data_IF_399970262655
#
_entry.id   IF_399970262655
#
_cell.length_a   1.000
_cell.length_b   1.000
_cell.length_c   1.000
_cell.angle_alpha   90.00
_cell.angle_beta   90.00
_cell.angle_gamma   90.00
#
_symmetry.space_group_name_H-M   'P 1'
#
loop_
_entity.id
_entity.type
_entity.pdbx_description
1 polymer ?
#
# COMPACT_ATOMS: atom_id res chain seq x y z
N UNK A 1 -0.09 -22.40 -17.25
CA UNK A 1 -1.14 -21.96 -18.19
C UNK A 1 -1.20 -23.22 -18.95
N UNK A 2 -2.93 -23.70 -19.23
CA UNK A 2 -2.91 -25.13 -19.57
C UNK A 2 -3.55 -24.52 -21.22
N UNK A 3 -2.93 -24.68 -22.74
CA UNK A 3 -2.92 -25.04 -23.75
C UNK A 3 -3.60 -26.35 -24.24
N UNK A 4 -4.56 -26.26 -24.51
CA UNK A 4 -5.42 -27.02 -25.22
C UNK A 4 -6.27 -26.98 -26.78
N UNK A 5 -6.14 -27.99 -27.58
CA UNK A 5 -7.20 -28.25 -28.88
C UNK A 5 -8.62 -27.69 -28.10
N UNK A 6 -9.57 -27.05 -29.07
CA UNK A 6 -11.03 -26.31 -29.15
C UNK A 6 -11.61 -27.71 -29.24
N UNK A 7 -11.53 -28.61 -29.96
CA UNK A 7 -12.31 -30.04 -30.06
C UNK A 7 -11.91 -30.70 -28.26
N UNK A 8 -10.67 -30.36 -27.95
CA UNK A 8 -10.62 -31.48 -26.49
C UNK A 8 -11.18 -29.99 -25.03
N UNK A 9 -11.24 -28.86 -25.59
CA UNK A 9 -11.74 -28.10 -24.53
C UNK A 9 -13.18 -28.03 -24.32
N UNK A 10 -14.16 -28.58 -25.53
CA UNK A 10 -15.87 -28.73 -25.99
C UNK A 10 -15.89 -29.86 -25.34
N UNK A 11 -14.93 -31.23 -25.19
CA UNK A 11 -15.76 -32.36 -24.50
C UNK A 11 -15.41 -32.33 -22.83
N UNK A 12 -14.62 -31.56 -22.62
CA UNK A 12 -14.61 -31.54 -20.43
C UNK A 12 -15.01 -30.61 -20.12
N UNK A 13 -15.71 -29.65 -21.07
CA UNK A 13 -16.92 -28.63 -20.53
C UNK A 13 -17.78 -28.69 -21.21
N UNK A 14 -18.41 -29.64 -21.08
CA UNK A 14 -20.02 -29.43 -22.06
C UNK A 14 -21.39 -28.48 -21.60
N UNK A 15 -20.98 -27.30 -21.91
CA UNK A 15 -22.58 -26.31 -21.28
C UNK A 15 -22.24 -24.62 -21.42
N UNK A 16 -21.08 -24.48 -21.76
CA UNK A 16 -20.18 -22.98 -22.02
C UNK A 16 -20.71 -22.35 -23.49
N UNK A 17 -21.52 -21.34 -23.59
CA UNK A 17 -22.27 -21.64 -25.19
C UNK A 17 -20.99 -20.26 -25.40
N UNK A 18 -20.20 -19.94 -24.76
CA UNK A 18 -19.17 -19.27 -25.21
C UNK A 18 -17.76 -19.37 -25.08
N UNK A 19 -17.19 -19.89 -25.53
CA UNK A 19 -15.70 -20.78 -25.50
C UNK A 19 -14.74 -19.88 -25.51
N UNK A 20 -14.56 -18.65 -26.43
CA UNK A 20 -13.59 -17.88 -26.97
C UNK A 20 -13.57 -16.64 -25.92
N UNK A 21 -12.76 -15.83 -25.20
CA UNK A 21 -12.31 -14.47 -24.69
C UNK A 21 -11.95 -13.68 -25.17
N UNK A 22 -10.89 -14.39 -26.01
CA UNK A 22 -10.23 -13.84 -27.05
C UNK A 22 -8.98 -14.69 -27.89
N UNK A 23 -8.99 -13.70 -29.18
CA UNK A 23 -8.44 -13.90 -30.52
C UNK A 23 -6.88 -13.90 -30.35
N UNK A 24 -5.99 -14.38 -30.34
CA UNK A 24 -4.32 -13.48 -30.67
C UNK A 24 -3.95 -13.67 -31.99
N UNK A 25 -3.51 -13.01 -32.70
CA UNK A 25 -2.74 -12.40 -33.90
C UNK A 25 -1.80 -11.91 -33.83
N UNK A 26 -0.93 -12.48 -34.82
CA UNK A 26 0.68 -12.42 -35.61
C UNK A 26 0.41 -11.37 -36.05
N UNK A 27 0.97 -9.71 -36.37
CA UNK A 27 1.78 -9.26 -37.66
C UNK A 27 2.38 -10.11 -37.98
N UNK A 28 2.28 -9.89 -39.79
CA UNK A 28 3.54 -10.18 -40.37
C UNK A 28 4.66 -9.32 -40.91
N UNK A 29 5.43 -9.68 -41.17
CA UNK A 29 6.98 -8.57 -41.28
C UNK A 29 6.40 -7.67 -42.20
N UNK A 30 7.04 -6.41 -41.43
CA UNK A 30 6.57 -5.05 -42.09
C UNK A 30 5.33 -4.30 -41.35
N UNK A 31 4.07 -4.99 -40.43
CA UNK A 31 3.20 -4.50 -40.18
C UNK A 31 3.52 -3.94 -38.87
N UNK A 32 3.00 -2.62 -38.32
CA UNK A 32 2.89 -2.79 -37.05
C UNK A 32 1.89 -2.85 -35.96
N UNK A 33 1.64 -3.50 -34.84
CA UNK A 33 0.35 -4.00 -34.49
C UNK A 33 -1.05 -2.73 -34.19
N UNK A 34 -0.45 -1.60 -33.99
CA UNK A 34 -1.66 -0.57 -34.16
C UNK A 34 -2.17 -0.53 -35.77
N UNK A 35 -1.79 -0.74 -36.49
CA UNK A 35 -2.25 -0.75 -37.48
C UNK A 35 -2.66 -1.20 -38.07
N UNK A 36 -2.55 -3.12 -37.46
CA UNK A 36 -2.92 -4.10 -37.66
C UNK A 36 -4.27 -4.35 -37.31
N UNK A 37 -4.80 -3.66 -35.65
CA UNK A 37 -5.41 -3.54 -34.74
C UNK A 37 -6.32 -2.65 -36.07
N UNK A 38 -6.36 -1.44 -35.85
CA UNK A 38 -7.38 -0.79 -36.72
C UNK A 38 -7.38 -1.17 -38.07
N UNK A 39 -6.67 -2.14 -38.93
CA UNK A 39 -7.41 -2.39 -39.75
C UNK A 39 -8.39 -3.85 -39.75
N UNK A 40 -8.32 -4.90 -38.73
CA UNK A 40 -9.29 -5.64 -38.07
C UNK A 40 -10.44 -4.90 -37.64
N UNK A 41 -10.54 -4.10 -36.67
CA UNK A 41 -11.47 -2.83 -36.60
C UNK A 41 -12.43 -2.87 -37.24
N UNK A 42 -11.60 -2.14 -38.92
CA UNK A 42 -12.85 -1.82 -39.47
C UNK A 42 -12.85 -2.62 -40.36
N UNK A 43 -12.70 -4.01 -40.36
CA UNK A 43 -12.95 -4.90 -41.43
C UNK A 43 -14.20 -5.44 -40.60
N UNK A 44 -14.10 -5.80 -39.22
CA UNK A 44 -14.48 -7.18 -38.93
C UNK A 44 -15.74 -6.10 -37.62
N UNK A 45 -15.77 -5.46 -37.60
CA UNK A 45 -16.16 -4.33 -36.36
C UNK A 45 -16.31 -4.87 -34.93
N UNK A 46 -15.48 -5.78 -34.62
CA UNK A 46 -14.53 -6.40 -33.59
C UNK A 46 -13.65 -5.30 -32.62
N UNK A 47 -13.74 -4.86 -31.70
CA UNK A 47 -12.52 -4.61 -30.74
C UNK A 47 -11.53 -5.28 -30.68
N UNK A 48 -10.09 -4.66 -31.60
CA UNK A 48 -9.20 -4.88 -31.67
C UNK A 48 -8.13 -4.25 -31.21
N UNK A 49 -7.41 -4.85 -30.47
CA UNK A 49 -6.29 -3.92 -29.43
C UNK A 49 -5.08 -4.02 -29.33
N UNK A 50 -4.16 -3.82 -29.72
CA UNK A 50 -2.77 -4.07 -29.08
C UNK A 50 -2.58 -4.97 -27.95
N UNK A 51 -1.37 -5.60 -27.44
CA UNK A 51 -0.79 -6.42 -25.96
C UNK A 51 -0.78 -5.08 -25.15
N UNK A 52 -0.60 -4.59 -25.52
CA UNK A 52 -0.08 -3.45 -24.25
C UNK A 52 -1.11 -2.96 -23.74
N UNK A 53 -2.37 -2.40 -24.63
CA UNK A 53 -3.51 -2.00 -24.24
C UNK A 53 -4.68 -2.73 -23.87
N UNK A 54 -4.25 -4.07 -23.96
CA UNK A 54 -4.57 -5.69 -23.30
C UNK A 54 -4.74 -5.82 -21.85
N UNK A 55 -3.30 -5.31 -21.91
CA UNK A 55 -2.43 -5.59 -20.44
C UNK A 55 -2.95 -4.42 -19.28
N UNK A 56 -3.11 -3.02 -20.17
CA UNK A 56 -3.65 -2.22 -19.29
C UNK A 56 -5.22 -2.21 -18.85
N UNK A 57 -5.45 -2.45 -19.80
CA UNK A 57 -7.35 -2.34 -19.75
C UNK A 57 -7.39 -3.63 -18.85
N UNK A 58 -6.93 -5.05 -18.97
CA UNK A 58 -7.24 -6.06 -18.08
C UNK A 58 -6.74 -5.52 -16.53
N UNK A 59 -5.81 -4.90 -16.54
CA UNK A 59 -5.17 -4.44 -15.14
C UNK A 59 -5.89 -3.75 -14.48
N UNK A 60 -6.25 -2.54 -15.35
CA UNK A 60 -7.00 -1.82 -14.78
C UNK A 60 -8.78 -2.43 -14.46
N UNK A 61 -9.62 -3.18 -15.54
CA UNK A 61 -10.81 -3.89 -15.45
C UNK A 61 -10.74 -5.11 -13.44
N UNK A 62 -9.70 -5.88 -13.73
CA UNK A 62 -9.09 -6.14 -12.32
C UNK A 62 -8.89 -5.30 -11.19
N UNK A 63 -8.50 -4.15 -11.30
CA UNK A 63 -8.23 -3.07 -10.04
C UNK A 63 -9.71 -2.66 -9.46
N UNK A 64 -10.69 -2.33 -10.94
CA UNK A 64 -11.78 -1.86 -10.35
C UNK A 64 -12.71 -2.51 -9.94
N UNK A 65 -13.09 -4.05 -10.66
CA UNK A 65 -14.34 -5.09 -10.39
C UNK A 65 -13.77 -5.86 -9.50
N UNK A 66 -12.51 -6.06 -9.12
CA UNK A 66 -12.39 -7.09 -8.16
C UNK A 66 -12.48 -7.03 -7.02
N UNK A 67 -13.50 -7.72 -6.09
CA UNK A 67 -13.53 -7.72 -5.05
C UNK A 67 -12.19 -8.08 -4.34
N UNK A 68 -11.45 -8.81 -4.31
CA UNK A 68 -10.42 -8.75 -3.64
C UNK A 68 -9.74 -8.09 -3.72
N UNK A 69 -9.23 -6.93 -4.06
CA UNK A 69 -8.48 -5.85 -4.35
C UNK A 69 -9.47 -4.63 -3.75
N UNK A 70 -10.86 -5.06 -3.21
CA UNK A 70 -11.22 -3.92 -2.58
C UNK A 70 -11.06 -4.22 -0.88
N UNK A 71 -11.24 -5.75 -0.71
CA UNK A 71 -10.61 -6.09 0.79
C UNK A 71 -9.74 -5.61 0.99
N UNK A 72 -8.65 -6.03 0.34
CA UNK A 72 -7.02 -5.63 0.35
C UNK A 72 -6.79 -4.35 0.94
N UNK A 73 -7.29 -3.15 -0.18
CA UNK A 73 -7.60 -2.19 0.35
C UNK A 73 -8.14 -1.39 1.86
N UNK A 74 -9.00 -2.44 2.31
CA UNK A 74 -9.90 -1.93 3.31
C UNK A 74 -8.94 -2.53 4.47
N UNK A 75 -8.33 -3.88 4.05
CA UNK A 75 -7.57 -4.48 5.29
C UNK A 75 -6.32 -3.34 5.92
N UNK A 76 -5.67 -2.59 4.48
CA UNK A 76 -4.57 -1.92 4.75
C UNK A 76 -4.87 -0.37 5.41
N UNK A 77 -6.28 -0.31 5.25
CA UNK A 77 -6.63 1.46 5.69
C UNK A 77 -6.86 0.75 7.44
N UNK A 78 -7.82 -0.32 7.88
CA UNK A 78 -8.06 -0.94 8.71
C UNK A 78 -6.69 -1.02 9.78
N UNK A 79 -5.29 -1.67 9.25
CA UNK A 79 -4.29 -1.71 10.02
C UNK A 79 -3.61 -0.42 10.38
N UNK A 80 -3.48 0.54 9.31
CA UNK A 80 -3.21 2.25 9.12
C UNK A 80 -3.98 2.63 10.42
N UNK A 81 -5.19 2.69 10.43
CA UNK A 81 -5.97 3.34 11.45
C UNK A 81 -5.82 2.36 12.92
N UNK A 82 -5.41 1.08 13.22
CA UNK A 82 -4.91 0.58 14.23
C UNK A 82 -3.74 0.98 14.81
N UNK A 83 -2.65 0.90 13.85
CA UNK A 83 -1.57 1.33 13.93
C UNK A 83 -1.51 2.85 14.26
N UNK A 84 -1.88 3.51 13.78
CA UNK A 84 -2.16 5.36 14.11
C UNK A 84 -2.57 5.52 15.61
N UNK A 85 -3.92 4.66 15.71
CA UNK A 85 -4.32 4.53 17.53
C UNK A 85 -3.46 4.10 18.24
N UNK A 86 -2.93 2.95 18.33
CA UNK A 86 -1.85 2.31 19.33
C UNK A 86 -0.41 3.36 19.36
N UNK A 87 -0.08 3.92 18.23
CA UNK A 87 1.54 4.71 17.99
C UNK A 87 0.90 5.96 19.00
N UNK A 88 -0.34 7.03 18.76
CA UNK A 88 -0.94 7.37 19.46
C UNK A 88 -0.71 7.67 20.95
N UNK A 89 -1.39 6.17 21.50
CA UNK A 89 -1.74 6.10 22.58
C UNK A 89 -0.42 5.84 23.69
N UNK A 90 0.91 5.04 22.38
CA UNK A 90 1.66 5.14 23.40
C UNK A 90 2.88 6.05 24.04
N UNK A 91 2.71 7.56 22.38
CA UNK A 91 3.35 8.31 22.58
C UNK A 91 2.62 9.22 23.68
N UNK A 92 1.28 8.83 23.91
CA UNK A 92 0.54 9.72 25.45
C UNK A 92 1.21 9.67 26.59
N UNK A 93 1.54 8.16 26.64
CA UNK A 93 2.03 7.51 27.93
C UNK A 93 3.68 7.80 27.98
N UNK A 94 4.23 7.75 26.68
CA UNK A 94 5.53 7.62 27.36
C UNK A 94 5.95 9.48 27.13
N UNK A 95 4.69 10.39 26.96
CA UNK A 95 5.30 11.45 27.51
C UNK A 95 4.59 11.71 28.80
N UNK A 96 3.67 11.16 29.62
CA UNK A 96 2.86 11.35 30.62
C UNK A 96 3.67 11.01 31.62
N UNK A 97 4.33 9.78 31.61
CA UNK A 97 5.75 8.87 31.88
C UNK A 97 6.92 9.97 32.56
N UNK A 98 6.89 11.14 31.32
CA UNK A 98 8.46 11.90 31.44
C UNK A 98 8.02 12.70 31.78
N UNK A 99 6.98 13.40 32.14
CA UNK A 99 6.71 15.09 32.43
C UNK A 99 7.51 15.28 33.97
N UNK A 100 7.39 14.59 34.64
CA UNK A 100 8.31 15.07 36.13
C UNK A 100 10.04 15.54 35.06
N UNK A 101 10.45 14.59 34.35
CA UNK A 101 11.99 14.96 33.87
C UNK A 101 12.23 16.39 32.99
N UNK A 102 11.08 16.29 31.92
CA UNK A 102 10.48 17.53 31.33
C UNK A 102 10.62 18.85 32.14
N UNK A 103 9.56 18.69 33.24
CA UNK A 103 9.55 19.87 33.84
C UNK A 103 11.14 20.24 34.91
N UNK A 104 11.82 19.81 34.94
CA UNK A 104 13.25 19.79 35.73
C UNK A 104 13.91 20.04 34.52
N UNK A 105 13.50 19.47 33.41
CA UNK A 105 14.48 20.35 31.98
C UNK A 105 14.26 21.79 32.07
N UNK A 106 13.13 22.13 31.94
CA UNK A 106 12.11 23.58 32.08
C UNK A 106 12.87 24.43 32.66
N UNK A 107 12.93 24.04 33.66
CA UNK A 107 13.47 25.06 35.67
C UNK A 107 14.99 25.04 35.29
N UNK A 108 15.65 23.94 34.29
CA UNK A 108 17.17 24.62 33.82
C UNK A 108 16.98 25.41 32.98
N UNK A 109 15.98 25.72 32.34
CA UNK A 109 16.29 26.62 31.09
C UNK A 109 15.92 26.38 29.49
N UNK A 110 15.52 24.85 29.73
CA UNK A 110 14.61 24.41 28.69
C UNK A 110 13.89 25.12 27.90
N UNK A 111 13.78 25.32 27.01
CA UNK A 111 12.62 26.11 26.54
C UNK A 111 11.52 24.64 25.25
N UNK A 112 10.18 25.15 25.47
CA UNK A 112 8.96 24.38 25.23
C UNK A 112 9.40 23.56 23.61
N UNK A 113 10.22 24.25 22.89
CA UNK A 113 10.09 24.10 21.53
C UNK A 113 11.58 23.11 21.14
N UNK A 114 12.19 22.95 22.15
CA UNK A 114 13.90 22.27 22.34
C UNK A 114 12.69 20.56 22.71
N UNK A 115 12.09 20.67 23.90
CA UNK A 115 11.23 19.57 24.08
C UNK A 115 10.64 18.88 23.06
N UNK A 116 9.26 19.17 22.41
CA UNK A 116 9.06 19.10 21.35
C UNK A 116 10.13 18.80 20.06
N UNK A 117 10.71 19.47 19.55
CA UNK A 117 11.64 18.95 18.52
C UNK A 117 12.70 17.35 19.06
N UNK A 118 12.48 17.08 20.18
CA UNK A 118 13.06 16.15 21.07
C UNK A 118 11.97 14.97 20.30
N UNK A 119 11.17 15.12 20.93
CA UNK A 119 10.05 14.04 20.75
C UNK A 119 9.55 13.82 19.09
N UNK A 120 10.31 14.24 18.47
CA UNK A 120 9.59 14.58 16.94
C UNK A 120 10.58 13.84 16.18
N UNK A 121 11.81 14.02 16.77
CA UNK A 121 13.10 13.36 16.63
C UNK A 121 12.90 12.01 16.78
N UNK A 122 12.58 11.25 18.37
CA UNK A 122 12.81 10.29 18.63
C UNK A 122 11.54 9.29 18.06
N UNK A 123 10.57 10.00 17.52
CA UNK A 123 9.29 9.31 16.62
C UNK A 123 9.73 9.49 15.03
N UNK A 124 10.56 10.31 14.79
CA UNK A 124 11.27 10.38 13.58
C UNK A 124 11.85 8.99 13.44
N UNK A 125 12.94 8.49 14.49
CA UNK A 125 13.56 7.20 14.32
C UNK A 125 13.25 6.26 14.50
N UNK A 126 12.49 6.33 15.45
CA UNK A 126 11.50 5.18 15.62
C UNK A 126 10.48 4.66 14.56
N UNK A 127 10.17 5.55 13.99
CA UNK A 127 8.68 5.24 12.24
C UNK A 127 10.21 4.56 11.60
N UNK A 128 11.22 5.36 11.17
CA UNK A 128 12.27 5.06 10.17
C UNK A 128 12.66 3.55 10.26
N UNK A 129 12.87 3.05 11.63
CA UNK A 129 13.70 1.86 12.10
C UNK A 129 12.47 0.56 11.85
N UNK A 130 11.04 1.23 12.42
CA UNK A 130 10.10 0.13 12.26
C UNK A 130 9.34 0.32 10.91
N UNK A 131 9.70 1.10 10.15
CA UNK A 131 9.43 0.91 8.79
C UNK A 131 10.36 -0.01 8.11
N UNK A 132 11.34 0.18 8.23
CA UNK A 132 12.74 -0.81 7.98
C UNK A 132 12.34 -2.45 8.31
N UNK A 133 12.18 -2.60 9.39
CA UNK A 133 11.56 -4.15 9.81
C UNK A 133 10.02 -4.57 9.29
N UNK A 134 9.24 -3.59 8.88
CA UNK A 134 8.29 -4.39 8.39
C UNK A 134 8.54 -4.44 6.62
N UNK A 135 9.26 -3.15 6.10
CA UNK A 135 9.39 -4.13 4.87
C UNK A 135 10.34 -4.81 4.69
N UNK A 136 11.55 -4.93 5.60
CA UNK A 136 12.33 -6.83 5.65
C UNK A 136 11.41 -7.85 5.74
N UNK A 137 10.54 -7.87 7.07
CA UNK A 137 9.61 -8.75 7.11
C UNK A 137 8.52 -9.14 5.77
N UNK A 138 7.96 -8.31 5.29
CA UNK A 138 7.42 -8.27 4.08
C UNK A 138 7.86 -8.82 2.67
N UNK A 139 9.44 -8.38 2.46
CA UNK A 139 9.98 -9.28 1.29
C UNK A 139 10.25 -10.55 1.55
N UNK A 140 10.59 -11.00 3.45
CA UNK A 140 10.93 -12.28 3.36
C UNK A 140 9.58 -13.04 3.41
N UNK A 141 8.52 -12.68 3.53
CA UNK A 141 6.66 -13.03 3.55
C UNK A 141 6.73 -13.31 1.87
N UNK A 142 7.00 -12.23 0.88
CA UNK A 142 6.96 -12.14 -0.19
C UNK A 142 7.48 -13.57 -1.04
N UNK A 143 8.85 -14.01 -0.24
CA UNK A 143 9.49 -14.98 -0.96
C UNK A 143 9.23 -16.16 -0.24
N UNK A 144 8.71 -16.16 0.29
CA UNK A 144 8.10 -17.33 1.01
C UNK A 144 6.55 -18.20 0.25
N UNK A 145 6.02 -16.67 0.22
CA UNK A 145 4.75 -16.73 -0.67
C UNK A 145 4.75 -17.19 -1.90
N UNK A 146 6.06 -16.51 -2.50
CA UNK A 146 5.99 -17.04 -4.24
C UNK A 146 6.00 -18.56 -4.49
N UNK A 147 5.28 -19.05 -5.02
CA UNK A 147 4.82 -20.39 -5.46
C UNK A 147 4.85 -20.08 -7.06
N UNK A 148 4.73 -21.36 -7.70
CA UNK A 148 4.54 -21.40 -8.90
C UNK A 148 3.21 -21.28 -9.30
N UNK A 149 2.26 -21.67 -8.26
CA UNK A 149 1.02 -21.45 -8.44
C UNK A 149 0.49 -20.15 -8.06
N UNK A 150 1.11 -19.40 -7.58
CA UNK A 150 0.64 -17.75 -6.93
C UNK A 150 1.94 -16.63 -7.54
N UNK A 151 2.13 -16.52 -8.27
CA UNK A 151 3.09 -15.76 -8.68
C UNK A 151 3.01 -13.83 -8.45
N UNK A 152 3.38 -14.15 -6.98
CA UNK A 152 3.53 -12.52 -5.67
C UNK A 152 5.06 -11.69 -5.96
N UNK A 153 4.39 -11.06 -6.64
CA UNK A 153 5.16 -9.90 -7.55
C UNK A 153 5.49 -8.68 -6.53
N UNK A 154 6.07 -8.77 -5.81
CA UNK A 154 6.25 -7.54 -4.93
C UNK A 154 6.82 -6.48 -6.28
N UNK A 155 6.07 -5.40 -6.42
CA UNK A 155 6.23 -4.29 -7.40
C UNK A 155 6.94 -3.28 -6.43
N UNK A 156 8.08 -2.75 -6.85
CA UNK A 156 9.17 -2.00 -6.25
C UNK A 156 8.54 -0.66 -5.52
N UNK A 157 7.44 -0.10 -6.18
CA UNK A 157 6.98 1.26 -5.37
C UNK A 157 5.82 0.76 -4.56
N UNK A 158 5.73 -0.99 -4.45
CA UNK A 158 4.50 -0.86 -3.03
C UNK A 158 5.40 -0.55 -1.59
N UNK A 159 6.52 -1.24 -1.50
CA UNK A 159 7.68 -0.72 -0.06
C UNK A 159 7.61 0.47 0.20
N UNK A 160 8.03 1.13 -1.13
CA UNK A 160 8.01 2.66 -0.65
C UNK A 160 6.81 3.39 -0.51
N UNK A 161 5.25 2.93 -0.78
CA UNK A 161 3.94 4.00 -0.66
C UNK A 161 4.13 3.46 0.80
N UNK A 162 4.27 2.18 1.38
CA UNK A 162 4.04 1.41 3.06
C UNK A 162 4.81 1.90 3.43
N UNK A 163 6.03 2.51 3.47
CA UNK A 163 7.07 3.23 4.28
C UNK A 163 6.43 5.05 4.21
N UNK A 164 6.04 5.47 3.22
CA UNK A 164 5.33 6.99 3.35
C UNK A 164 4.33 6.97 3.94
N UNK A 165 3.67 5.32 4.28
CA UNK A 165 2.00 6.01 4.51
C UNK A 165 2.70 5.62 6.59
N UNK A 166 3.46 4.79 6.83
CA UNK A 166 3.66 4.50 8.03
C UNK A 166 4.33 5.65 8.74
N UNK A 167 5.42 6.23 7.97
CA UNK A 167 6.13 8.14 8.45
C UNK A 167 4.67 9.00 8.36
N UNK A 168 3.89 8.96 7.59
CA UNK A 168 2.64 10.01 7.80
C UNK A 168 1.89 9.53 8.74
N UNK A 169 1.75 8.13 9.06
CA UNK A 169 0.57 7.81 9.77
C UNK A 169 1.58 8.20 11.46
N UNK A 170 2.73 8.29 11.87
CA UNK A 170 3.41 8.22 12.76
C UNK A 170 3.30 9.68 13.10
N UNK A 171 3.82 10.59 12.30
CA UNK A 171 4.26 11.69 12.05
C UNK A 171 2.61 12.61 12.95
N UNK A 172 1.54 12.04 11.99
CA UNK A 172 0.53 12.65 12.49
C UNK A 172 -0.20 12.32 13.90
N UNK A 173 -0.01 11.01 14.33
CA UNK A 173 -0.55 10.56 15.12
C UNK A 173 0.51 11.84 16.67
N UNK A 174 2.02 11.48 16.34
CA UNK A 174 2.72 12.53 17.35
C UNK A 174 2.04 14.22 17.51
N UNK A 175 1.65 14.36 15.55
CA UNK A 175 1.24 16.36 16.31
C UNK A 175 -0.46 16.03 17.01
N UNK A 176 -0.70 14.89 16.32
CA UNK A 176 -2.27 15.05 17.35
C UNK A 176 -2.02 14.55 18.97
N UNK A 177 -1.09 13.73 19.22
CA UNK A 177 -1.01 13.18 20.96
C UNK A 177 0.63 14.42 21.02
N UNK A 178 0.39 15.73 20.88
CA UNK A 178 1.66 16.50 21.02
C UNK A 178 0.36 17.68 21.48
N UNK A 179 -0.84 17.58 20.90
CA UNK A 179 -2.33 18.72 21.20
C UNK A 179 -2.11 18.82 22.47
N UNK A 180 -2.41 17.84 23.24
CA UNK A 180 -2.71 17.87 24.79
C UNK A 180 -1.60 18.79 25.53
N UNK A 181 -0.20 18.79 25.12
CA UNK A 181 1.13 19.21 25.59
C UNK A 181 1.01 20.94 25.61
N UNK A 182 0.62 21.07 24.77
CA UNK A 182 -0.02 22.84 23.89
C UNK A 182 -0.70 23.18 25.12
N UNK A 183 -1.81 22.73 25.02
CA UNK A 183 -2.70 23.09 26.37
C UNK A 183 -2.21 22.48 28.07
N UNK A 184 -1.50 22.13 28.00
CA UNK A 184 -0.73 22.16 29.88
C UNK A 184 0.04 23.60 30.03
N UNK A 185 -1.47 23.65 30.82
CA UNK A 185 -1.06 25.38 31.53
C UNK A 185 -0.07 25.01 32.34
N UNK A 186 1.08 25.76 32.99
CA UNK A 186 1.90 25.67 33.87
C UNK A 186 1.48 25.34 35.29
N UNK A 187 -0.04 25.28 35.53
CA UNK A 187 -0.73 25.37 36.44
C UNK A 187 -0.53 23.50 36.98
N UNK A 188 -0.36 22.31 36.35
CA UNK A 188 -0.26 21.12 36.88
C UNK A 188 0.73 21.31 37.96
N UNK A 189 2.09 22.09 37.82
CA UNK A 189 3.04 21.67 39.00
C UNK A 189 1.95 22.82 40.46
N UNK A 190 1.51 23.41 40.61
CA UNK A 190 1.08 23.94 41.37
C UNK A 190 -0.46 23.28 41.92
N UNK A 191 -0.53 22.23 41.86
CA UNK A 191 -1.40 20.83 42.28
C UNK A 191 -0.92 20.33 43.26
N UNK A 192 0.30 19.78 43.42
CA UNK A 192 0.77 18.84 44.32
C UNK A 192 1.41 19.47 45.29
#
# INVERSE_FOLDING_TARGET
MLYTTTSNFKRLIPGERRYITFIMVRPTKNITPKELAKRIAQKTHFKAITDEEFKKETVLWYMINSEDVGDMVNMVILAMLVGFGVTGVMLYMFTYENIKQYAVLKAIGASSTQLRDMIFTQVFISAIAGSGIGVGIAAILAQIVSSPTFPFRMMWFAPLVGFLGVMIVSMTAAFISLRPIKNMEPAIVFKL
#
